data_IF_978468280119
#
_entry.id   IF_978468280119
#
_cell.length_a   1.000
_cell.length_b   1.000
_cell.length_c   1.000
_cell.angle_alpha   90.00
_cell.angle_beta   90.00
_cell.angle_gamma   90.00
#
_symmetry.space_group_name_H-M   'P 1'
#
loop_
_entity.id
_entity.type
_entity.pdbx_description
1 polymer ?
#
# COMPACT_ATOMS: atom_id res chain seq x y z
N UNK A 1 -14.66 19.29 -36.79
CA UNK A 1 -14.97 18.56 -36.12
C UNK A 1 -13.57 19.16 -34.77
N UNK A 2 -13.06 19.75 -34.90
CA UNK A 2 -11.83 20.45 -34.62
C UNK A 2 -11.49 20.92 -33.20
N UNK A 3 -12.50 21.43 -32.35
CA UNK A 3 -12.11 21.73 -30.66
C UNK A 3 -12.71 21.06 -30.17
N UNK A 4 -13.97 21.07 -30.18
CA UNK A 4 -15.05 20.09 -29.18
C UNK A 4 -14.57 18.90 -28.81
N UNK A 5 -14.00 18.07 -30.10
CA UNK A 5 -13.63 16.78 -30.24
C UNK A 5 -12.53 16.62 -29.19
N UNK A 6 -11.70 17.82 -28.93
CA UNK A 6 -10.15 17.52 -28.66
C UNK A 6 -10.52 18.19 -26.70
N UNK A 7 -11.03 18.88 -26.51
CA UNK A 7 -11.62 19.23 -25.29
C UNK A 7 -12.43 17.84 -24.92
N UNK A 8 -13.22 17.57 -25.27
CA UNK A 8 -13.82 16.11 -24.90
C UNK A 8 -12.92 15.28 -24.66
N UNK A 9 -11.59 15.01 -25.33
CA UNK A 9 -10.65 13.65 -25.40
C UNK A 9 -10.06 13.59 -23.92
N UNK A 10 -9.79 15.43 -24.22
CA UNK A 10 -9.05 15.24 -22.66
C UNK A 10 -9.80 15.32 -21.09
N UNK A 11 -10.71 15.84 -21.65
CA UNK A 11 -11.97 15.45 -20.27
C UNK A 11 -12.35 13.66 -19.41
N UNK A 12 -12.53 13.77 -20.77
CA UNK A 12 -12.36 11.65 -20.91
C UNK A 12 -10.69 11.35 -20.04
N UNK A 13 -9.84 11.57 -20.73
CA UNK A 13 -8.06 10.75 -19.92
C UNK A 13 -8.28 11.72 -18.62
N UNK A 14 -8.32 12.86 -18.23
CA UNK A 14 -8.38 13.49 -16.99
C UNK A 14 -9.77 12.58 -15.92
N UNK A 15 -10.36 12.51 -16.53
CA UNK A 15 -11.55 11.77 -15.46
C UNK A 15 -11.11 9.91 -15.27
N UNK A 16 -10.67 9.46 -16.42
CA UNK A 16 -10.04 8.17 -16.23
C UNK A 16 -8.20 7.91 -15.23
N UNK A 17 -8.10 9.45 -15.50
CA UNK A 17 -6.99 9.07 -14.16
C UNK A 17 -7.21 9.24 -12.76
N UNK A 18 -8.82 10.52 -12.81
CA UNK A 18 -8.79 10.32 -11.20
C UNK A 18 -9.64 8.90 -11.09
N UNK A 19 -10.40 8.20 -11.33
CA UNK A 19 -10.85 7.18 -11.59
C UNK A 19 -9.64 6.41 -11.17
N UNK A 20 -8.65 5.92 -11.72
CA UNK A 20 -8.00 4.85 -11.34
C UNK A 20 -6.84 5.47 -10.41
N UNK A 21 -6.60 6.36 -9.87
CA UNK A 21 -5.88 7.41 -8.20
C UNK A 21 -7.19 6.66 -7.45
N UNK A 22 -8.85 7.20 -7.80
CA UNK A 22 -9.37 6.97 -5.97
C UNK A 22 -9.64 5.52 -6.10
N UNK A 23 -9.79 4.74 -7.10
CA UNK A 23 -9.93 2.87 -7.10
C UNK A 23 -8.56 1.89 -6.31
N UNK A 24 -7.57 2.86 -6.87
CA UNK A 24 -5.96 2.16 -6.48
C UNK A 24 -5.58 2.73 -5.18
N UNK A 25 -5.45 4.08 -5.31
CA UNK A 25 -5.22 4.27 -3.77
C UNK A 25 -5.68 4.59 -2.88
N UNK A 26 -7.12 5.22 -2.87
CA UNK A 26 -7.65 5.55 -1.76
C UNK A 26 -8.88 4.35 -1.72
N UNK A 27 -9.29 3.19 -2.90
CA UNK A 27 -9.43 1.96 -2.29
C UNK A 27 -8.79 1.15 -1.91
N UNK A 28 -8.02 0.35 -2.90
CA UNK A 28 -7.46 -0.72 -2.72
C UNK A 28 -6.27 -0.49 -1.74
N UNK A 29 -5.10 0.29 -1.74
CA UNK A 29 -3.91 0.47 -1.06
C UNK A 29 -4.63 0.66 0.58
N UNK A 30 -5.51 1.85 0.68
CA UNK A 30 -6.57 2.01 2.20
C UNK A 30 -6.88 0.36 2.87
N UNK A 31 -7.71 -0.50 1.84
CA UNK A 31 -8.31 -1.59 2.42
C UNK A 31 -7.00 -2.65 2.68
N UNK A 32 -6.14 -2.81 1.91
CA UNK A 32 -5.21 -3.25 2.26
C UNK A 32 -4.46 -2.54 3.64
N UNK A 33 -4.42 -1.62 4.32
CA UNK A 33 -4.13 -0.92 5.40
C UNK A 33 -4.73 -1.25 6.29
N UNK A 34 -6.33 -1.49 6.18
CA UNK A 34 -6.89 -1.43 7.04
C UNK A 34 -7.15 -3.03 7.37
N UNK A 35 -6.85 -3.62 6.54
CA UNK A 35 -7.23 -5.71 6.69
C UNK A 35 -6.07 -5.92 7.23
N UNK A 36 -4.90 -5.60 6.79
CA UNK A 36 -3.26 -6.29 7.54
C UNK A 36 -3.09 -5.63 8.55
N UNK A 37 -2.78 -4.41 8.38
CA UNK A 37 -2.43 -3.54 9.76
C UNK A 37 -2.92 -3.19 11.02
N UNK A 38 -4.45 -2.85 10.75
CA UNK A 38 -4.98 -2.33 11.83
C UNK A 38 -5.82 -4.03 11.78
N UNK A 39 -6.01 -5.00 10.80
CA UNK A 39 -6.76 -5.89 11.19
C UNK A 39 -5.73 -7.16 11.80
N UNK A 40 -4.86 -7.87 10.76
CA UNK A 40 -4.32 -9.08 11.06
C UNK A 40 -3.47 -8.74 12.10
N UNK A 41 -2.71 -7.59 12.11
CA UNK A 41 -1.61 -7.47 13.03
C UNK A 41 -1.88 -6.55 14.23
N UNK A 42 -3.08 -6.44 14.31
CA UNK A 42 -3.66 -6.16 15.75
C UNK A 42 -4.51 -7.33 16.10
N UNK A 43 -5.06 -8.20 15.65
CA UNK A 43 -5.69 -9.30 16.09
C UNK A 43 -4.70 -10.21 16.16
N UNK A 44 -2.91 -10.26 16.14
CA UNK A 44 -1.65 -11.03 16.27
C UNK A 44 -1.51 -10.33 17.56
N UNK A 45 -1.19 -9.03 17.59
CA UNK A 45 -1.05 -8.81 19.04
C UNK A 45 -1.83 -8.89 20.01
N UNK A 46 -3.21 -8.92 19.95
CA UNK A 46 -3.85 -9.11 21.15
C UNK A 46 -4.11 -10.46 21.66
N UNK A 47 -4.57 -11.46 20.62
CA UNK A 47 -4.66 -13.06 20.46
C UNK A 47 -3.12 -13.29 21.57
N UNK A 48 -1.91 -12.68 21.30
CA UNK A 48 -0.89 -12.89 21.87
C UNK A 48 -0.88 -12.49 23.23
N UNK A 49 -0.79 -11.51 23.56
CA UNK A 49 -0.27 -10.77 24.46
C UNK A 49 -1.47 -10.46 25.43
N UNK A 50 -3.07 -10.22 25.29
CA UNK A 50 -3.77 -11.00 26.41
C UNK A 50 -4.81 -12.16 26.27
N UNK A 51 -3.48 -12.66 25.63
CA UNK A 51 -4.49 -14.76 25.70
C UNK A 51 -2.99 -15.16 26.11
N UNK A 52 -1.74 -15.59 25.20
CA UNK A 52 -1.39 -16.56 25.46
C UNK A 52 0.10 -16.11 26.79
N UNK A 53 0.34 -14.90 26.13
CA UNK A 53 1.52 -14.42 27.75
C UNK A 53 0.70 -14.24 28.70
N UNK A 54 -0.94 -13.96 28.86
CA UNK A 54 -1.14 -13.86 30.20
C UNK A 54 -1.27 -15.12 30.89
N UNK A 55 -1.81 -16.00 29.99
CA UNK A 55 -1.70 -17.58 30.27
C UNK A 55 -0.94 -17.94 30.93
N UNK A 56 0.04 -17.73 30.25
CA UNK A 56 1.54 -18.17 30.76
C UNK A 56 1.85 -18.00 31.58
N UNK A 57 1.37 -16.71 32.39
CA UNK A 57 2.24 -16.37 33.94
C UNK A 57 1.24 -17.01 34.92
N UNK A 58 0.38 -17.88 34.95
CA UNK A 58 -0.16 -18.75 35.97
C UNK A 58 0.78 -20.02 36.03
N UNK A 59 1.72 -20.21 35.11
CA UNK A 59 2.70 -21.69 35.06
C UNK A 59 3.99 -21.20 34.81
N UNK A 60 4.24 -20.28 33.98
CA UNK A 60 5.67 -20.31 33.61
C UNK A 60 6.31 -19.01 34.38
N UNK A 61 7.53 -19.16 35.16
CA UNK A 61 8.17 -18.11 35.71
C UNK A 61 8.05 -16.57 34.44
N UNK A 62 7.65 -15.48 35.97
CA UNK A 62 8.14 -14.57 35.15
C UNK A 62 9.24 -14.40 33.91
N UNK A 63 10.32 -14.23 34.49
CA UNK A 63 11.61 -14.10 33.80
C UNK A 63 11.88 -14.65 32.06
N UNK A 64 11.31 -15.97 31.92
CA UNK A 64 10.73 -16.64 30.49
C UNK A 64 9.77 -16.02 29.99
N UNK A 65 8.44 -15.70 30.56
CA UNK A 65 7.45 -14.90 29.70
C UNK A 65 7.99 -13.62 29.10
N UNK A 66 8.59 -12.86 29.91
CA UNK A 66 9.31 -11.57 29.72
C UNK A 66 10.11 -11.48 28.34
N UNK A 67 11.22 -12.38 28.18
CA UNK A 67 12.09 -12.81 27.33
C UNK A 67 11.18 -13.00 25.98
N UNK A 68 10.36 -14.45 25.92
CA UNK A 68 9.57 -13.94 24.98
C UNK A 68 8.64 -13.07 24.91
N UNK A 69 7.90 -12.13 25.46
CA UNK A 69 7.42 -11.12 25.53
C UNK A 69 8.21 -9.98 24.62
N UNK A 70 9.18 -9.91 24.67
CA UNK A 70 10.39 -9.13 24.34
C UNK A 70 10.61 -9.44 22.73
N UNK A 71 10.41 -10.64 22.69
CA UNK A 71 11.19 -11.11 21.53
C UNK A 71 9.90 -11.53 20.27
N UNK A 72 8.69 -11.36 20.79
CA UNK A 72 7.35 -11.24 19.38
C UNK A 72 7.47 -9.64 19.50
N UNK A 73 7.56 -8.94 20.83
CA UNK A 73 7.02 -7.42 20.51
C UNK A 73 8.60 -7.39 19.61
N UNK A 74 9.28 -7.11 19.31
CA UNK A 74 10.46 -6.92 18.09
C UNK A 74 10.07 -7.42 16.92
N UNK A 75 9.37 -8.73 16.39
CA UNK A 75 8.94 -9.55 15.32
C UNK A 75 8.31 -8.57 15.14
N UNK A 76 7.00 -8.51 15.72
CA UNK A 76 5.63 -7.92 15.42
C UNK A 76 5.96 -6.45 14.45
N UNK A 77 7.14 -5.46 15.73
CA UNK A 77 7.46 -4.43 15.32
C UNK A 77 8.00 -4.12 14.12
N UNK A 78 8.83 -5.97 13.56
CA UNK A 78 9.41 -5.32 12.38
C UNK A 78 8.59 -5.27 11.24
N UNK A 79 7.44 -6.70 11.58
CA UNK A 79 6.37 -6.78 10.53
C UNK A 79 5.79 -5.41 10.08
N UNK A 80 5.04 -4.77 11.20
CA UNK A 80 4.34 -3.74 11.09
C UNK A 80 4.99 -2.93 10.17
N UNK A 81 6.55 -2.16 10.76
CA UNK A 81 7.26 -1.59 10.04
C UNK A 81 7.49 -1.91 8.60
N UNK A 82 8.15 -3.22 8.15
CA UNK A 82 7.80 -3.98 6.62
C UNK A 82 6.88 -3.42 5.53
N UNK A 83 5.76 -3.59 6.72
CA UNK A 83 4.37 -3.97 5.39
C UNK A 83 4.07 -2.12 5.01
N UNK A 84 4.39 -1.24 6.51
CA UNK A 84 3.99 0.10 6.15
C UNK A 84 5.10 0.65 5.05
N UNK A 85 6.57 -0.02 5.04
CA UNK A 85 7.42 0.36 3.74
C UNK A 85 6.76 0.18 2.62
N UNK A 86 6.23 -1.27 2.48
CA UNK A 86 5.98 -1.55 1.36
C UNK A 86 4.86 -0.94 0.85
N UNK A 87 4.21 -0.95 1.67
CA UNK A 87 2.30 0.28 1.11
C UNK A 87 2.75 1.49 1.05
N UNK A 88 3.97 1.89 1.72
CA UNK A 88 4.58 3.32 1.30
C UNK A 88 5.18 3.75 0.13
N UNK A 89 5.81 2.69 -0.10
CA UNK A 89 6.58 2.64 -1.85
C UNK A 89 5.45 2.41 -2.73
N UNK A 90 4.63 1.48 -2.31
CA UNK A 90 3.37 1.45 -3.47
C UNK A 90 2.46 2.25 -3.58
N UNK A 91 2.25 3.09 -2.42
CA UNK A 91 1.37 4.75 -2.82
C UNK A 91 2.06 5.72 -3.02
N UNK A 92 3.46 5.90 -3.19
CA UNK A 92 4.38 6.64 -3.44
C UNK A 92 4.79 6.58 -5.29
N UNK A 93 4.62 4.78 -5.74
CA UNK A 93 4.40 4.44 -7.08
C UNK A 93 3.20 4.84 -8.22
N UNK A 94 2.21 4.63 -6.97
CA UNK A 94 0.81 4.93 -7.83
C UNK A 94 0.09 6.33 -7.84
N UNK A 95 0.88 7.06 -7.22
CA UNK A 95 0.75 8.62 -6.67
C UNK A 95 1.63 9.11 -7.98
N UNK A 96 2.90 9.14 -8.50
CA UNK A 96 3.95 8.75 -9.24
C UNK A 96 3.07 8.84 -10.85
N UNK A 97 2.45 7.20 -10.64
CA UNK A 97 1.87 7.05 -12.10
C UNK A 97 0.92 8.36 -12.49
N UNK A 98 0.02 8.24 -11.46
CA UNK A 98 -1.56 9.41 -11.49
C UNK A 98 -0.32 11.17 -12.03
N UNK A 99 0.08 11.40 -11.68
CA UNK A 99 0.99 12.86 -11.74
C UNK A 99 1.78 13.02 -13.08
N UNK A 100 2.51 11.24 -13.71
CA UNK A 100 2.78 11.37 -14.89
C UNK A 100 1.78 11.49 -15.99
N UNK A 101 0.68 10.77 -15.53
CA UNK A 101 -0.15 10.69 -16.49
C UNK A 101 -1.29 11.92 -16.63
N UNK A 102 -1.18 12.81 -15.63
CA UNK A 102 -2.08 14.05 -15.74
C UNK A 102 -1.18 14.83 -16.48
N UNK A 103 0.42 14.91 -16.25
CA UNK A 103 1.34 15.89 -17.00
C UNK A 103 1.35 15.33 -18.82
N UNK A 104 1.05 14.55 -19.04
CA UNK A 104 1.21 14.15 -20.12
C UNK A 104 -0.42 14.44 -20.80
N UNK A 105 -1.13 14.25 -19.91
CA UNK A 105 -2.71 14.67 -20.70
C UNK A 105 -2.63 16.14 -20.99
N UNK A 106 -2.22 17.16 -20.29
CA UNK A 106 -1.83 18.32 -20.68
C UNK A 106 -0.96 18.98 -21.95
N UNK A 107 -0.24 17.99 -22.58
CA UNK A 107 0.50 17.94 -23.42
C UNK A 107 -0.09 18.07 -24.94
N UNK A 108 0.88 18.49 -26.03
CA UNK A 108 -0.03 18.56 -27.29
C UNK A 108 -0.56 16.59 -27.92
N UNK A 109 0.56 15.75 -27.84
CA UNK A 109 0.38 14.71 -28.40
C UNK A 109 0.53 13.57 -27.63
N UNK A 110 -0.12 13.45 -26.38
CA UNK A 110 -0.06 12.88 -25.29
C UNK A 110 -0.10 11.22 -25.63
N UNK A 111 1.08 10.73 -24.86
CA UNK A 111 1.26 9.23 -25.37
C UNK A 111 1.98 8.53 -24.18
N UNK A 112 1.12 8.13 -23.21
CA UNK A 112 1.03 7.57 -22.00
C UNK A 112 2.03 6.39 -21.62
N UNK A 113 2.48 5.37 -23.20
CA UNK A 113 3.50 4.54 -23.41
C UNK A 113 4.38 4.34 -22.59
N UNK A 114 5.40 5.35 -22.50
CA UNK A 114 6.60 5.38 -21.82
C UNK A 114 6.31 5.54 -20.25
N UNK A 115 4.93 6.30 -19.64
CA UNK A 115 4.65 6.22 -18.56
C UNK A 115 4.29 4.68 -18.06
N UNK A 116 3.34 4.19 -18.54
CA UNK A 116 3.01 2.76 -18.66
C UNK A 116 4.32 1.75 -18.06
N UNK A 117 4.80 1.87 -19.50
CA UNK A 117 6.33 1.00 -19.31
C UNK A 117 6.89 1.11 -18.22
N UNK A 118 7.21 2.38 -17.65
CA UNK A 118 7.83 2.56 -16.35
C UNK A 118 7.23 2.25 -15.04
N UNK A 119 5.90 2.21 -15.20
CA UNK A 119 5.22 1.78 -14.16
C UNK A 119 5.23 0.25 -13.72
N UNK A 120 4.85 -0.28 -15.29
CA UNK A 120 4.67 -1.97 -15.49
C UNK A 120 6.06 -2.10 -14.38
N UNK A 121 7.25 -1.55 -14.83
CA UNK A 121 8.82 -2.16 -14.57
C UNK A 121 8.38 -2.15 -12.77
N UNK A 122 7.88 -0.95 -12.66
CA UNK A 122 8.12 -0.81 -10.47
C UNK A 122 7.64 -1.55 -10.20
N UNK A 123 6.38 -2.04 -10.52
CA UNK A 123 5.08 -2.49 -9.82
C UNK A 123 5.54 -4.05 -10.18
N UNK A 124 6.28 -5.19 -11.39
CA UNK A 124 6.82 -6.06 -11.09
C UNK A 124 7.90 -6.27 -9.85
N UNK A 125 8.38 -5.31 -9.25
CA UNK A 125 9.26 -5.17 -8.26
C UNK A 125 8.47 -6.16 -7.07
N UNK A 126 7.31 -5.54 -6.71
CA UNK A 126 6.53 -6.40 -5.81
C UNK A 126 5.88 -7.79 -5.89
N UNK A 127 5.59 -8.17 -7.03
CA UNK A 127 5.65 -9.44 -7.63
C UNK A 127 6.47 -10.33 -6.66
N UNK A 128 7.46 -9.68 -6.99
CA UNK A 128 8.98 -10.77 -6.82
C UNK A 128 9.87 -10.66 -6.07
N UNK A 129 8.86 -10.05 -4.54
CA UNK A 129 9.28 -10.40 -3.08
C UNK A 129 10.45 -9.72 -3.06
N UNK A 130 11.22 -8.82 -3.73
CA UNK A 130 12.65 -7.80 -3.86
C UNK A 130 12.26 -6.49 -3.24
#
# INVERSE_FOLDING_TARGET
MSALAQDSKYLDADALSEDYYDAVYDGTLDDWYDEIYDGILDDVYDKYYDGVLDDALDTVPYAEVSDVRSDTYKALSNARSDFYSDLSDMRGDVYGMYTDIRSEIYGDDYDFTKVIERYQKKFAKFEQGQ
#
